data_IF_772029112615
#
_entry.id   IF_772029112615
#
_cell.length_a   1.000
_cell.length_b   1.000
_cell.length_c   1.000
_cell.angle_alpha   90.00
_cell.angle_beta   90.00
_cell.angle_gamma   90.00
#
_symmetry.space_group_name_H-M   'P 1'
#
loop_
_entity.id
_entity.type
_entity.pdbx_description
1 polymer ?
#
# COMPACT_ATOMS: atom_id res chain seq x y z
N UNK A 1 -17.57 15.55 22.73
CA UNK A 1 -19.27 15.43 22.78
C UNK A 1 -19.39 14.04 21.14
N UNK A 2 -20.79 14.13 21.50
CA UNK A 2 -21.01 12.51 20.22
C UNK A 2 -22.32 13.30 19.38
N UNK A 3 -21.69 12.99 18.40
CA UNK A 3 -22.67 13.08 16.80
C UNK A 3 -23.20 11.76 16.52
N UNK A 4 -24.65 11.04 16.78
CA UNK A 4 -24.81 9.93 16.01
C UNK A 4 -25.19 10.11 14.81
N UNK A 5 -25.32 9.70 13.75
CA UNK A 5 -25.75 9.77 12.35
C UNK A 5 -27.45 9.33 12.55
N UNK A 6 -27.90 8.72 13.31
CA UNK A 6 -29.03 8.92 13.74
C UNK A 6 -29.97 9.41 14.48
N UNK A 7 -29.58 10.42 15.23
CA UNK A 7 -30.03 11.64 15.32
C UNK A 7 -29.99 12.67 14.04
N UNK A 8 -29.45 12.85 12.82
CA UNK A 8 -29.72 13.61 12.02
C UNK A 8 -30.37 12.93 11.04
N UNK A 9 -30.88 11.93 11.21
CA UNK A 9 -31.84 11.28 10.43
C UNK A 9 -31.35 9.58 9.23
N UNK A 10 -30.10 9.54 9.42
CA UNK A 10 -30.01 8.22 8.94
C UNK A 10 -30.47 6.96 9.89
N UNK A 11 -30.79 5.90 8.49
CA UNK A 11 -31.66 4.90 8.96
C UNK A 11 -30.62 3.62 8.72
N UNK A 12 -31.01 2.47 9.07
CA UNK A 12 -30.62 1.47 8.64
C UNK A 12 -31.66 0.95 7.27
N UNK A 13 -30.95 1.02 5.88
CA UNK A 13 -31.59 0.87 4.46
C UNK A 13 -31.02 0.56 3.69
N UNK A 14 -31.80 0.33 2.32
CA UNK A 14 -30.60 0.20 1.60
C UNK A 14 -30.89 1.38 0.58
N UNK A 15 -31.58 2.69 0.94
CA UNK A 15 -31.15 4.17 0.65
C UNK A 15 -30.10 4.59 0.45
N UNK A 16 -29.49 5.20 0.48
CA UNK A 16 -28.14 6.25 0.68
C UNK A 16 -28.82 7.31 1.99
N UNK A 17 -27.07 6.98 2.70
CA UNK A 17 -27.78 7.78 4.18
C UNK A 17 -26.33 9.05 3.71
N UNK A 18 -25.80 9.12 2.63
CA UNK A 18 -25.01 9.89 2.75
C UNK A 18 -25.25 11.66 3.24
N UNK A 19 -26.28 12.49 3.12
CA UNK A 19 -26.36 13.47 3.14
C UNK A 19 -26.86 13.77 5.08
N UNK A 20 -27.52 12.88 5.54
CA UNK A 20 -27.51 12.31 7.28
C UNK A 20 -26.12 12.32 7.89
N UNK A 21 -25.26 11.58 7.34
CA UNK A 21 -23.60 10.70 7.85
C UNK A 21 -23.15 12.44 7.83
N UNK A 22 -23.47 13.27 6.49
CA UNK A 22 -22.10 14.06 6.13
C UNK A 22 -22.33 15.56 6.76
N UNK A 23 -24.39 15.30 7.45
CA UNK A 23 -25.00 16.65 7.95
C UNK A 23 -24.14 16.47 9.27
N UNK A 24 -24.20 15.20 10.32
CA UNK A 24 -23.42 14.36 11.35
C UNK A 24 -22.25 15.48 11.64
N UNK A 25 -21.50 15.26 10.64
CA UNK A 25 -19.84 15.62 10.28
C UNK A 25 -19.70 16.82 10.16
N UNK A 26 -20.30 17.34 9.51
CA UNK A 26 -20.50 18.92 9.29
C UNK A 26 -20.80 19.59 10.84
N UNK A 27 -21.75 19.33 11.11
CA UNK A 27 -22.23 20.10 12.27
C UNK A 27 -21.63 19.54 13.57
N UNK A 28 -20.28 18.54 13.72
CA UNK A 28 -19.70 18.37 14.75
C UNK A 28 -18.21 19.48 14.24
N UNK A 29 -17.89 19.11 13.06
CA UNK A 29 -17.08 20.24 12.44
C UNK A 29 -17.62 21.60 12.73
N UNK A 30 -18.51 22.14 12.85
CA UNK A 30 -19.16 23.31 13.34
C UNK A 30 -18.79 23.52 14.25
N UNK A 31 -18.98 22.64 15.48
CA UNK A 31 -19.05 22.76 16.97
C UNK A 31 -17.71 22.84 17.65
N UNK A 32 -16.53 23.03 16.39
CA UNK A 32 -15.23 22.97 17.00
C UNK A 32 -15.08 21.39 17.22
N UNK A 33 -15.47 20.36 17.03
CA UNK A 33 -15.07 18.91 16.35
C UNK A 33 -15.43 18.25 17.49
N UNK A 34 -15.27 16.92 17.73
CA UNK A 34 -15.87 15.81 18.06
C UNK A 34 -15.91 14.24 17.44
N UNK A 35 -16.96 13.47 17.96
CA UNK A 35 -16.96 12.40 17.48
C UNK A 35 -18.73 12.12 16.79
N UNK A 36 -18.32 12.07 15.63
CA UNK A 36 -19.69 11.11 14.68
C UNK A 36 -19.37 9.79 15.17
N UNK A 37 -20.59 9.55 15.05
CA UNK A 37 -20.75 8.25 16.11
C UNK A 37 -21.74 7.10 14.79
N UNK A 38 -21.11 5.77 14.43
CA UNK A 38 -22.15 5.24 13.01
C UNK A 38 -22.22 4.22 14.28
N UNK A 39 -23.72 4.23 14.63
CA UNK A 39 -23.86 2.61 15.71
C UNK A 39 -23.89 1.37 14.94
N UNK A 40 -24.27 0.40 15.52
CA UNK A 40 -24.35 -0.72 14.54
C UNK A 40 -25.68 -1.22 14.09
N UNK A 41 -25.28 -1.40 12.63
CA UNK A 41 -26.35 -2.27 11.61
C UNK A 41 -25.52 -1.65 10.44
N UNK A 42 -25.84 -1.39 9.37
CA UNK A 42 -25.29 -1.58 7.86
C UNK A 42 -26.15 0.06 7.42
N UNK A 43 -25.27 0.78 7.05
CA UNK A 43 -25.46 2.06 6.92
C UNK A 43 -25.10 2.38 4.96
N UNK A 44 -25.79 2.36 4.64
CA UNK A 44 -25.29 2.67 2.83
C UNK A 44 -25.20 4.15 2.42
N UNK A 45 -23.91 4.09 2.07
CA UNK A 45 -23.74 5.93 1.84
C UNK A 45 -22.62 6.13 0.80
N UNK A 46 -22.92 6.96 -0.43
CA UNK A 46 -21.32 7.40 -1.47
C UNK A 46 -20.52 8.10 -0.51
N UNK A 47 -19.94 8.89 -1.30
CA UNK A 47 -19.04 9.70 -0.84
C UNK A 47 -18.63 10.69 0.57
N UNK A 48 -18.54 10.44 1.42
CA UNK A 48 -18.57 11.49 2.32
C UNK A 48 -17.37 12.46 2.76
N UNK A 49 -17.33 13.33 3.41
CA UNK A 49 -16.03 13.79 3.76
C UNK A 49 -16.22 14.01 5.12
N UNK A 50 -14.55 14.09 5.45
CA UNK A 50 -14.23 14.06 6.64
C UNK A 50 -14.06 15.19 6.93
N UNK A 51 -13.72 15.99 7.89
CA UNK A 51 -13.03 17.15 8.29
C UNK A 51 -12.47 17.42 9.42
N UNK A 52 -11.58 18.74 9.28
CA UNK A 52 -10.77 18.74 10.72
C UNK A 52 -11.26 18.85 12.13
N UNK A 53 -10.60 17.99 13.07
CA UNK A 53 -11.11 18.18 14.29
C UNK A 53 -12.04 17.36 14.60
N UNK A 54 -12.31 16.34 13.52
CA UNK A 54 -13.42 15.10 13.64
C UNK A 54 -12.66 13.72 13.62
N UNK A 55 -13.16 12.88 14.56
CA UNK A 55 -13.12 11.45 14.50
C UNK A 55 -14.51 10.69 14.31
N UNK A 56 -14.62 10.17 13.20
CA UNK A 56 -15.92 8.99 12.78
C UNK A 56 -15.33 7.84 13.56
N UNK A 57 -16.28 7.50 14.16
CA UNK A 57 -16.22 6.17 15.08
C UNK A 57 -17.62 5.25 14.66
N UNK A 58 -16.99 3.69 14.76
CA UNK A 58 -18.00 3.05 14.28
C UNK A 58 -18.03 1.93 15.56
N UNK A 59 -19.24 1.98 16.23
CA UNK A 59 -19.47 0.98 16.92
C UNK A 59 -19.30 -0.63 16.64
N UNK A 60 -19.01 -1.18 17.56
CA UNK A 60 -19.21 -2.90 17.24
C UNK A 60 -20.21 -3.43 16.59
N UNK A 61 -20.38 -3.94 15.20
CA UNK A 61 -21.53 -4.40 14.59
C UNK A 61 -21.97 -3.16 13.32
N UNK A 62 -21.17 -1.60 13.76
CA UNK A 62 -21.24 -1.05 12.71
C UNK A 62 -20.93 -1.43 10.79
N UNK A 63 -21.42 -1.37 10.32
CA UNK A 63 -20.97 -1.08 8.58
C UNK A 63 -21.78 -0.15 8.07
N UNK A 64 -20.48 0.79 7.51
CA UNK A 64 -20.24 1.60 6.91
C UNK A 64 -20.56 0.85 4.83
N UNK A 65 -21.60 1.23 4.33
CA UNK A 65 -21.27 -0.04 3.51
C UNK A 65 -21.62 1.39 1.97
N UNK A 66 -20.38 1.36 1.41
CA UNK A 66 -20.73 1.88 -0.23
C UNK A 66 -21.70 1.74 -1.13
N UNK A 67 -22.05 2.83 -1.57
CA UNK A 67 -22.86 2.83 -3.08
C UNK A 67 -22.19 1.50 -3.77
N UNK A 68 -23.51 1.31 -4.74
CA UNK A 68 -23.83 0.29 -5.93
C UNK A 68 -22.82 0.74 -6.89
N UNK A 69 -23.19 2.16 -6.94
CA UNK A 69 -23.46 3.39 -8.19
C UNK A 69 -21.94 3.96 -7.97
N UNK A 70 -20.61 3.61 -9.09
CA UNK A 70 -19.84 3.96 -8.98
C UNK A 70 -19.60 6.07 -9.05
N UNK A 71 -20.71 6.44 -9.48
CA UNK A 71 -21.21 7.95 -9.99
C UNK A 71 -22.22 8.48 -8.57
N UNK A 72 -21.94 7.68 -7.46
CA UNK A 72 -22.43 8.14 -6.37
C UNK A 72 -21.30 8.83 -5.22
N UNK A 73 -19.81 9.01 -5.93
CA UNK A 73 -18.51 8.63 -5.64
C UNK A 73 -17.72 10.02 -6.04
N UNK A 74 -18.14 11.17 -5.92
CA UNK A 74 -17.78 12.83 -6.03
C UNK A 74 -16.58 13.06 -5.38
N UNK A 75 -15.99 13.99 -6.50
CA UNK A 75 -14.86 14.09 -5.94
C UNK A 75 -14.71 16.00 -4.69
N UNK A 76 -15.74 15.82 -4.55
CA UNK A 76 -16.18 17.42 -3.56
C UNK A 76 -15.53 18.68 -4.57
N UNK A 77 -16.13 19.07 -5.34
CA UNK A 77 -14.99 20.29 -5.90
C UNK A 77 -15.68 21.51 -5.46
N UNK A 78 -16.50 21.55 -4.55
CA UNK A 78 -17.85 22.69 -4.12
C UNK A 78 -17.83 21.96 -2.19
N UNK A 79 -17.37 22.63 -1.92
CA UNK A 79 -17.53 23.01 -0.56
C UNK A 79 -17.21 24.52 0.11
N UNK A 80 -18.56 24.49 0.87
CA UNK A 80 -18.62 25.94 1.73
C UNK A 80 -17.98 26.39 2.95
N UNK A 81 -17.78 25.29 3.33
CA UNK A 81 -17.43 25.05 5.09
C UNK A 81 -15.55 25.36 5.16
N UNK A 82 -14.81 24.37 3.82
CA UNK A 82 -13.86 24.14 3.92
C UNK A 82 -13.08 24.09 2.18
N UNK A 83 -13.15 25.38 1.95
CA UNK A 83 -13.27 25.74 0.62
C UNK A 83 -11.91 25.11 -0.35
N UNK A 84 -11.62 24.72 -1.62
CA UNK A 84 -10.58 23.94 -2.19
C UNK A 84 -10.32 25.00 -2.88
N UNK A 85 -9.01 25.40 -3.00
CA UNK A 85 -8.29 26.04 -4.18
C UNK A 85 -8.61 25.25 -5.54
N UNK A 86 -9.62 25.56 -6.38
CA UNK A 86 -9.87 24.79 -7.37
C UNK A 86 -8.64 24.90 -8.71
N UNK A 87 -7.77 26.28 -8.38
CA UNK A 87 -7.27 26.59 -9.10
C UNK A 87 -5.61 26.76 -9.45
N UNK A 88 -5.46 25.46 -7.75
CA UNK A 88 -4.07 25.13 -7.61
C UNK A 88 -3.65 24.39 -9.16
N UNK A 89 -2.58 24.18 -8.84
CA UNK A 89 -1.68 23.39 -10.24
C UNK A 89 -1.81 22.19 -9.34
N UNK A 90 -2.29 21.25 -10.83
CA UNK A 90 -3.20 19.81 -10.65
C UNK A 90 -1.64 19.03 -10.49
N UNK A 91 -1.34 17.69 -9.62
CA UNK A 91 -0.62 17.02 -9.98
C UNK A 91 -0.26 16.23 -11.19
N UNK A 92 0.94 16.07 -11.95
CA UNK A 92 0.62 15.30 -12.94
C UNK A 92 0.07 13.76 -12.81
N UNK A 93 0.60 13.21 -11.75
CA UNK A 93 0.48 12.06 -11.89
C UNK A 93 -1.48 11.89 -10.74
N UNK A 94 -2.33 10.91 -11.92
CA UNK A 94 -3.95 11.34 -11.47
C UNK A 94 -3.49 10.82 -9.87
N UNK A 95 -2.99 9.68 -9.19
CA UNK A 95 -2.91 9.15 -7.68
C UNK A 95 -3.04 9.86 -7.10
N UNK A 96 -2.26 11.41 -7.06
CA UNK A 96 -1.74 12.23 -6.30
C UNK A 96 -2.46 13.84 -6.62
N UNK A 97 -3.11 13.59 -7.53
CA UNK A 97 -3.84 14.58 -8.02
C UNK A 97 -5.75 14.44 -6.95
N UNK A 98 -5.84 15.21 -6.01
CA UNK A 98 -7.40 15.00 -5.22
C UNK A 98 -8.33 15.36 -5.70
N UNK A 99 -8.21 15.73 -7.18
CA UNK A 99 -9.66 16.10 -7.95
C UNK A 99 -9.54 15.33 -9.19
N UNK A 100 -9.27 14.69 -9.24
CA UNK A 100 -8.58 13.38 -10.34
C UNK A 100 -9.80 12.15 -9.88
N UNK A 101 -10.53 12.31 -10.56
CA UNK A 101 -11.95 11.06 -10.92
C UNK A 101 -11.31 9.48 -10.50
N UNK A 102 -9.80 9.24 -10.41
CA UNK A 102 -9.30 8.40 -10.17
C UNK A 102 -9.24 8.02 -8.21
N UNK A 103 -9.08 9.38 -7.86
CA UNK A 103 -9.13 9.55 -6.27
C UNK A 103 -10.53 9.67 -5.36
N UNK A 104 -11.64 9.72 -6.13
CA UNK A 104 -12.86 8.91 -5.87
C UNK A 104 -12.76 8.05 -4.50
N UNK A 105 -13.79 8.79 -3.55
CA UNK A 105 -13.62 7.30 -2.25
C UNK A 105 -14.48 7.35 -1.50
N UNK A 106 -14.61 6.39 -0.91
CA UNK A 106 -16.33 6.47 0.46
C UNK A 106 -16.07 7.39 0.93
N UNK A 107 -14.49 7.59 1.87
CA UNK A 107 -14.36 8.79 2.88
C UNK A 107 -13.01 8.81 2.66
N UNK A 108 -13.47 10.42 2.41
CA UNK A 108 -12.28 11.78 1.57
C UNK A 108 -11.76 12.67 2.82
N UNK A 109 -10.78 13.05 2.88
CA UNK A 109 -10.35 14.04 3.84
C UNK A 109 -9.61 14.74 2.51
N UNK A 110 -9.34 16.25 2.81
CA UNK A 110 -8.61 16.81 2.00
C UNK A 110 -8.40 18.77 3.17
N UNK A 111 -6.87 18.83 3.08
CA UNK A 111 -6.44 19.98 3.64
C UNK A 111 -6.98 19.73 5.11
N UNK A 112 -7.87 18.54 5.88
CA UNK A 112 -8.01 18.44 7.00
C UNK A 112 -6.44 18.70 8.15
N UNK A 113 -6.75 18.95 9.42
CA UNK A 113 -6.11 18.56 10.62
C UNK A 113 -6.87 17.71 11.72
N UNK A 114 -6.11 16.70 12.13
CA UNK A 114 -6.54 16.26 13.84
C UNK A 114 -8.02 15.23 13.41
N UNK A 115 -7.89 14.29 12.35
CA UNK A 115 -8.73 13.65 12.18
C UNK A 115 -8.14 11.93 12.72
N UNK A 116 -9.84 11.33 12.59
CA UNK A 116 -9.25 10.03 12.52
C UNK A 116 -10.39 9.24 12.18
N UNK A 117 -10.05 7.88 12.26
CA UNK A 117 -11.32 6.84 11.70
C UNK A 117 -11.10 5.89 12.75
N UNK A 118 -11.98 5.17 13.40
CA UNK A 118 -11.68 4.53 15.05
C UNK A 118 -12.91 3.92 15.21
N UNK A 119 -12.56 2.44 14.96
CA UNK A 119 -13.60 1.05 15.09
C UNK A 119 -13.86 0.20 15.88
N UNK A 120 -14.36 -0.41 16.51
CA UNK A 120 -14.45 -1.54 17.69
C UNK A 120 -14.48 -3.27 16.45
N UNK A 121 -14.48 -3.65 17.82
CA UNK A 121 -13.90 -4.86 16.81
C UNK A 121 -15.55 -5.19 16.41
N UNK A 122 -15.56 -5.72 15.11
CA UNK A 122 -16.36 -6.09 14.28
C UNK A 122 -16.85 -5.10 13.84
N UNK A 123 -16.15 -4.08 13.62
CA UNK A 123 -16.87 -2.73 12.54
C UNK A 123 -16.25 -2.88 11.29
N UNK A 124 -16.95 -2.11 10.39
CA UNK A 124 -16.49 -2.61 9.31
C UNK A 124 -16.63 -1.08 8.20
N UNK A 125 -16.27 -1.18 6.82
CA UNK A 125 -15.86 -0.05 5.63
C UNK A 125 -16.36 -1.18 4.73
N UNK A 126 -17.15 -1.05 3.98
CA UNK A 126 -17.27 -2.60 2.97
C UNK A 126 -17.46 -1.07 1.63
N UNK A 127 -17.05 -1.32 0.74
CA UNK A 127 -16.89 -1.12 -0.64
C UNK A 127 -17.72 -1.67 -1.29
N UNK A 128 -17.99 -2.61 -1.52
CA UNK A 128 -19.45 -3.74 -2.02
C UNK A 128 -18.68 -3.94 -3.67
N UNK A 129 -17.40 -4.01 -3.52
CA UNK A 129 -16.64 -4.50 -4.74
C UNK A 129 -17.11 -3.43 -5.77
N UNK A 130 -17.44 -1.88 -5.55
CA UNK A 130 -18.05 -1.13 -6.43
C UNK A 130 -17.30 -0.88 -8.10
N UNK A 131 -17.24 -1.87 -8.74
CA UNK A 131 -16.35 -1.35 -9.55
C UNK A 131 -17.02 -0.50 -10.84
N UNK A 132 -16.10 0.14 -11.53
CA UNK A 132 -16.49 1.00 -12.63
C UNK A 132 -16.75 -0.27 -14.03
N UNK A 133 -17.50 -0.67 -14.20
CA UNK A 133 -17.27 -1.76 -15.40
C UNK A 133 -16.97 -0.62 -16.66
N UNK A 134 -16.75 0.36 -16.88
CA UNK A 134 -15.77 0.80 -18.33
C UNK A 134 -14.37 0.63 -18.21
N UNK A 135 -13.35 0.94 -16.90
CA UNK A 135 -12.36 1.38 -17.35
C UNK A 135 -11.00 1.29 -15.73
N UNK A 136 -10.54 0.13 -15.90
CA UNK A 136 -9.60 -0.46 -15.06
C UNK A 136 -8.62 1.11 -14.74
N UNK A 137 -7.49 1.37 -15.76
CA UNK A 137 -6.72 2.41 -15.46
C UNK A 137 -6.95 4.16 -15.46
N UNK A 138 -8.81 4.25 -15.90
CA UNK A 138 -8.98 5.54 -16.19
C UNK A 138 -9.69 5.72 -15.03
N UNK A 139 -10.30 4.37 -14.24
CA UNK A 139 -10.73 4.83 -13.27
C UNK A 139 -11.72 3.29 -12.52
N UNK A 140 -11.05 2.53 -11.69
CA UNK A 140 -11.42 1.20 -11.00
C UNK A 140 -12.50 0.94 -10.38
N UNK A 141 -12.96 2.24 -10.00
CA UNK A 141 -13.94 2.65 -8.72
C UNK A 141 -13.37 3.52 -7.78
N UNK A 142 -14.20 3.50 -6.51
CA UNK A 142 -13.49 4.51 -5.45
C UNK A 142 -12.47 3.62 -4.68
N UNK A 143 -11.58 4.54 -3.92
CA UNK A 143 -10.87 4.10 -2.70
C UNK A 143 -11.80 3.71 -1.69
N UNK A 144 -11.52 2.93 -0.41
CA UNK A 144 -12.22 3.10 0.55
C UNK A 144 -12.08 4.61 1.71
N UNK A 145 -10.60 4.70 2.07
CA UNK A 145 -10.26 6.30 2.15
C UNK A 145 -9.29 6.56 1.36
N UNK A 146 -9.40 7.95 1.07
CA UNK A 146 -8.80 8.90 0.08
C UNK A 146 -8.11 10.16 0.75
N UNK A 147 -7.04 10.20 1.61
CA UNK A 147 -6.77 11.68 2.21
C UNK A 147 -5.92 12.31 1.64
N UNK A 148 -5.74 13.85 1.30
CA UNK A 148 -5.19 13.99 0.43
C UNK A 148 -4.11 15.62 1.58
N UNK A 149 -3.51 15.67 1.79
CA UNK A 149 -2.92 17.18 2.43
C UNK A 149 -3.36 17.51 3.67
N UNK A 150 -2.91 16.51 4.72
CA UNK A 150 -4.07 16.36 5.95
C UNK A 150 -2.55 16.42 7.31
N UNK A 151 -3.06 16.48 8.09
CA UNK A 151 -1.73 16.50 9.04
C UNK A 151 -2.63 15.87 10.69
N UNK A 152 -1.93 14.97 11.34
CA UNK A 152 -2.48 14.01 12.52
C UNK A 152 -3.33 13.47 12.20
N UNK A 153 -3.33 12.01 11.37
CA UNK A 153 -4.22 11.28 10.98
C UNK A 153 -4.25 9.99 12.23
N UNK A 154 -5.32 9.51 12.68
CA UNK A 154 -5.05 8.46 13.20
C UNK A 154 -6.44 7.49 13.02
N UNK A 155 -5.89 6.03 12.18
CA UNK A 155 -6.44 5.31 11.68
C UNK A 155 -6.32 3.94 12.86
N UNK A 156 -7.83 3.34 13.30
CA UNK A 156 -7.48 2.34 14.34
C UNK A 156 -8.85 1.45 14.33
N UNK A 157 -8.66 0.24 14.14
CA UNK A 157 -9.54 -1.05 14.71
C UNK A 157 -10.67 -1.58 13.73
N UNK A 158 -10.57 -0.68 12.53
CA UNK A 158 -11.94 -1.23 11.83
C UNK A 158 -11.44 -2.18 10.92
N UNK A 159 -12.15 -2.44 10.09
CA UNK A 159 -11.72 -3.96 9.02
C UNK A 159 -12.36 -3.21 7.42
N UNK A 160 -11.41 -2.67 6.80
CA UNK A 160 -12.23 -2.90 5.51
C UNK A 160 -12.34 -4.17 4.42
N UNK A 161 -13.47 -4.50 3.62
CA UNK A 161 -13.23 -5.57 2.92
C UNK A 161 -14.01 -4.83 1.37
N UNK A 162 -14.22 -5.58 0.41
CA UNK A 162 -14.53 -5.83 -1.23
C UNK A 162 -14.02 -3.73 -1.77
N UNK A 163 -12.91 -3.44 -1.61
CA UNK A 163 -12.61 -1.98 -1.77
C UNK A 163 -12.21 -2.36 -3.45
N UNK A 164 -13.06 -1.50 -3.96
CA UNK A 164 -12.87 -1.46 -5.89
C UNK A 164 -12.06 -0.83 -6.31
N UNK A 165 -10.97 0.00 -5.60
CA UNK A 165 -9.69 0.40 -5.55
C UNK A 165 -8.94 0.19 -4.38
N UNK A 166 -7.80 1.11 -4.33
CA UNK A 166 -7.23 0.92 -3.02
C UNK A 166 -7.76 1.25 -1.66
N UNK A 167 -7.60 0.20 -0.43
CA UNK A 167 -8.24 0.22 0.46
C UNK A 167 -7.96 1.99 1.18
N UNK A 168 -6.52 1.71 1.35
CA UNK A 168 -6.09 3.29 1.59
C UNK A 168 -5.30 3.91 0.45
N UNK A 169 -5.47 5.53 -0.06
CA UNK A 169 -4.77 6.20 -0.08
C UNK A 169 -4.26 7.55 0.20
N UNK A 170 -3.21 7.90 0.72
CA UNK A 170 -2.93 8.89 1.54
C UNK A 170 -2.28 9.55 1.18
N UNK A 171 -2.27 10.87 0.44
CA UNK A 171 -0.97 11.41 -0.39
C UNK A 171 -0.58 12.98 0.31
N UNK A 172 0.55 13.11 0.50
CA UNK A 172 0.71 14.82 0.80
C UNK A 172 0.52 15.13 2.41
N UNK A 173 0.57 13.80 2.90
CA UNK A 173 0.16 13.84 4.52
C UNK A 173 1.26 13.69 5.49
N UNK A 174 1.38 14.12 6.73
CA UNK A 174 2.12 13.97 8.24
C UNK A 174 1.70 13.63 9.31
N UNK A 175 2.10 12.63 10.35
CA UNK A 175 1.69 12.21 11.10
C UNK A 175 0.78 11.48 10.88
N UNK A 176 0.71 10.51 10.42
CA UNK A 176 0.09 9.13 10.21
C UNK A 176 0.24 8.11 11.15
N UNK A 177 -0.63 7.46 12.03
CA UNK A 177 -0.74 6.72 12.56
C UNK A 177 -2.06 5.57 12.08
N UNK A 178 -1.35 4.34 11.97
CA UNK A 178 -2.49 3.12 11.93
C UNK A 178 -2.24 2.10 11.97
N UNK A 179 -3.30 1.44 12.78
CA UNK A 179 -2.98 0.70 13.96
C UNK A 179 -4.07 -0.66 14.00
N UNK A 180 -3.76 -1.99 14.02
CA UNK A 180 -4.93 -2.85 14.40
C UNK A 180 -6.04 -2.99 13.60
N UNK A 181 -5.61 -2.33 12.25
CA UNK A 181 -6.64 -2.40 11.03
C UNK A 181 -6.45 -3.34 10.11
N UNK A 182 -7.72 -4.13 9.88
CA UNK A 182 -7.36 -5.19 8.66
C UNK A 182 -7.80 -4.90 7.27
N UNK A 183 -7.32 -5.30 6.15
CA UNK A 183 -8.09 -5.41 4.82
C UNK A 183 -7.86 -6.52 4.41
N UNK A 184 -9.15 -6.98 3.34
CA UNK A 184 -9.17 -7.93 3.08
C UNK A 184 -10.16 -7.82 1.69
N UNK A 185 -9.47 -8.41 0.60
CA UNK A 185 -9.16 -8.23 -0.70
C UNK A 185 -9.12 -6.68 -1.31
N UNK A 186 -9.49 -6.76 -2.69
CA UNK A 186 -9.74 -5.47 -3.03
C UNK A 186 -8.41 -4.99 -4.17
N UNK A 187 -7.81 -4.07 -4.19
CA UNK A 187 -6.65 -4.42 -4.84
C UNK A 187 -5.47 -3.82 -3.48
N UNK A 188 -4.89 -2.64 -3.28
CA UNK A 188 -3.55 -2.68 -2.92
C UNK A 188 -4.24 -1.92 -0.92
N UNK A 189 -3.08 -2.46 -0.61
CA UNK A 189 -3.61 -2.07 1.38
C UNK A 189 -3.47 -1.16 1.87
N UNK A 190 -2.41 -0.34 1.73
CA UNK A 190 -1.95 1.28 2.18
C UNK A 190 -1.01 1.55 1.04
N UNK A 191 -1.60 2.28 0.74
CA UNK A 191 -0.86 3.63 -0.07
C UNK A 191 -0.44 4.92 0.47
N UNK A 192 1.28 5.16 0.26
CA UNK A 192 1.23 6.75 0.63
C UNK A 192 1.97 6.99 0.06
N UNK A 193 1.92 8.30 -0.42
CA UNK A 193 2.53 8.98 -1.39
C UNK A 193 2.87 10.08 -0.88
N UNK A 194 4.66 10.96 -0.97
CA UNK A 194 4.26 12.25 -0.02
C UNK A 194 4.27 12.17 1.30
N UNK A 195 4.51 11.71 1.76
CA UNK A 195 3.96 11.59 3.26
C UNK A 195 5.18 11.12 4.33
N UNK A 196 5.14 12.07 5.51
CA UNK A 196 6.11 12.01 6.27
C UNK A 196 5.44 11.49 7.53
N UNK A 197 6.40 10.96 8.31
CA UNK A 197 6.19 10.89 9.93
C UNK A 197 4.98 9.43 9.67
N UNK A 198 5.37 8.22 9.61
CA UNK A 198 4.19 7.33 9.41
C UNK A 198 4.53 5.94 10.04
N UNK A 199 3.55 5.72 10.88
CA UNK A 199 3.50 4.27 11.35
C UNK A 199 2.28 3.74 11.04
N UNK A 200 2.68 2.32 10.34
CA UNK A 200 1.82 1.31 10.30
C UNK A 200 2.40 0.22 11.58
N UNK A 201 1.21 -0.52 12.45
CA UNK A 201 1.08 -1.07 13.44
C UNK A 201 0.24 -2.44 13.47
N UNK A 202 1.12 -3.60 14.36
CA UNK A 202 -0.25 -4.50 14.28
C UNK A 202 -1.19 -4.62 13.08
N UNK A 203 -1.46 -4.23 12.31
CA UNK A 203 -2.60 -4.60 10.99
C UNK A 203 -2.36 -5.74 10.27
N UNK A 204 -3.11 -6.35 9.19
CA UNK A 204 -3.71 -7.57 8.75
C UNK A 204 -3.95 -6.95 7.22
N UNK A 205 -3.17 -6.71 6.32
CA UNK A 205 -3.33 -6.67 4.64
C UNK A 205 -3.22 -7.98 3.88
N UNK A 206 -4.48 -8.25 3.99
CA UNK A 206 -4.51 -9.14 2.48
C UNK A 206 -5.88 -9.07 1.93
N UNK A 207 -4.76 -9.01 0.40
CA UNK A 207 -5.80 -7.88 -0.54
C UNK A 207 -5.03 -8.53 -1.95
N UNK A 208 -5.48 -8.34 -2.68
CA UNK A 208 -5.46 -8.85 -4.35
C UNK A 208 -4.35 -8.17 -5.39
N UNK A 209 -3.50 -6.95 -4.44
CA UNK A 209 -3.16 -6.49 -5.53
C UNK A 209 -1.79 -6.69 -4.15
N UNK A 210 -0.65 -4.92 -4.25
CA UNK A 210 0.30 -4.74 -3.31
C UNK A 210 -0.17 -4.72 -1.57
N UNK A 211 0.68 -4.98 -0.98
CA UNK A 211 0.09 -4.78 0.50
C UNK A 211 0.62 -3.55 1.06
N UNK A 212 1.50 -2.75 1.31
CA UNK A 212 1.96 -1.65 0.91
C UNK A 212 2.63 -0.95 -0.18
N UNK A 213 2.04 0.17 -0.35
CA UNK A 213 2.79 0.98 -1.96
C UNK A 213 2.95 2.57 -1.38
N UNK A 214 3.54 2.94 -2.07
CA UNK A 214 3.85 4.15 -2.66
C UNK A 214 5.71 4.72 -2.67
N UNK A 215 5.59 5.91 -2.71
CA UNK A 215 6.48 6.90 -2.84
C UNK A 215 6.76 7.84 -2.09
N UNK A 216 8.26 8.07 -2.07
CA UNK A 216 8.76 9.66 -1.71
C UNK A 216 8.32 9.56 -0.31
N UNK A 217 8.24 8.81 0.39
CA UNK A 217 7.86 8.88 1.85
C UNK A 217 8.97 8.86 3.35
N UNK A 218 9.11 9.77 4.07
CA UNK A 218 10.13 10.08 4.92
C UNK A 218 9.73 9.62 6.42
N UNK A 219 10.42 8.78 7.06
CA UNK A 219 10.31 8.30 8.69
C UNK A 219 9.61 7.65 8.51
N UNK A 220 9.26 6.47 8.04
CA UNK A 220 8.16 5.28 8.01
C UNK A 220 8.36 4.28 8.97
N UNK A 221 7.93 3.73 9.50
CA UNK A 221 7.57 2.23 10.62
C UNK A 221 6.33 1.68 10.01
N UNK A 222 7.01 0.35 9.81
CA UNK A 222 5.78 -0.13 9.76
C UNK A 222 6.28 -1.62 10.07
N UNK A 223 4.94 -2.79 11.27
CA UNK A 223 5.78 -2.90 12.09
C UNK A 223 4.90 -4.25 12.40
N UNK A 224 4.79 -5.59 12.92
CA UNK A 224 3.90 -6.51 13.52
C UNK A 224 2.94 -6.95 12.92
N UNK A 225 3.06 -6.80 11.24
CA UNK A 225 1.62 -6.86 10.22
C UNK A 225 2.05 -7.83 9.83
N UNK A 226 0.80 -8.56 9.70
CA UNK A 226 0.20 -10.40 9.06
C UNK A 226 0.09 -9.77 7.57
N UNK A 227 1.02 -10.39 6.15
CA UNK A 227 0.86 -9.32 4.91
C UNK A 227 0.55 -10.91 4.14
N UNK A 228 -0.16 -10.61 3.06
CA UNK A 228 -0.58 -11.64 1.96
C UNK A 228 -1.11 -10.76 0.71
N UNK A 229 -0.81 -11.16 -0.52
CA UNK A 229 -0.95 -10.77 -1.54
C UNK A 229 -0.96 -11.26 -2.86
N UNK A 230 -1.05 -10.65 -4.04
CA UNK A 230 -1.04 -11.34 -5.37
C UNK A 230 -0.05 -10.83 -6.02
N UNK A 231 0.31 -9.50 -5.40
CA UNK A 231 1.47 -8.70 -6.33
C UNK A 231 2.90 -8.60 -5.51
N UNK A 232 3.08 -7.56 -4.53
CA UNK A 232 4.13 -7.46 -3.96
C UNK A 232 3.51 -7.28 -2.67
N UNK A 233 5.00 -7.84 -1.79
CA UNK A 233 4.40 -7.54 -0.01
C UNK A 233 4.29 -5.75 -0.10
N UNK A 234 6.03 -5.71 -0.33
CA UNK A 234 6.21 -3.88 -0.43
C UNK A 234 6.27 -3.96 -1.88
N UNK A 235 6.06 -2.60 -2.72
CA UNK A 235 6.00 -1.66 -3.70
C UNK A 235 6.23 -0.64 -2.91
N UNK A 236 7.36 0.05 -3.07
CA UNK A 236 7.89 1.12 -1.83
C UNK A 236 8.94 1.61 -2.56
N UNK A 237 9.08 3.27 -2.00
CA UNK A 237 10.31 3.67 -1.78
C UNK A 237 9.89 4.99 -0.52
N UNK A 238 11.54 5.31 0.06
CA UNK A 238 11.77 6.61 1.14
C UNK A 238 12.44 6.76 1.38
N UNK A 239 12.67 7.38 2.40
CA UNK A 239 14.22 7.62 3.20
C UNK A 239 13.51 7.56 4.48
N UNK A 240 14.67 6.95 5.46
CA UNK A 240 14.65 6.69 6.63
C UNK A 240 13.24 6.01 7.03
N UNK A 241 13.26 4.57 6.58
CA UNK A 241 12.19 3.73 6.47
C UNK A 241 12.90 2.27 7.58
N UNK A 242 11.87 1.87 8.44
CA UNK A 242 12.18 0.39 9.35
C UNK A 242 10.76 -0.06 8.91
N UNK A 243 11.23 -1.73 8.87
CA UNK A 243 10.06 -2.46 8.56
C UNK A 243 10.75 -3.86 9.56
N UNK A 244 9.74 -3.76 10.31
CA UNK A 244 10.39 -5.15 11.21
C UNK A 244 8.99 -5.33 11.74
N UNK A 245 9.44 -6.89 12.18
CA UNK A 245 8.54 -8.14 12.63
C UNK A 245 7.18 -8.66 12.04
N UNK A 246 7.61 -8.24 10.96
CA UNK A 246 6.35 -8.69 10.01
C UNK A 246 6.70 -10.12 9.23
N UNK A 247 5.42 -10.69 9.22
CA UNK A 247 5.00 -11.92 8.60
C UNK A 247 4.46 -11.64 6.81
N UNK A 248 5.09 -11.92 6.05
CA UNK A 248 4.62 -12.29 4.56
C UNK A 248 4.32 -13.81 4.18
N UNK A 249 3.48 -13.93 3.56
CA UNK A 249 3.11 -15.28 3.02
C UNK A 249 2.39 -15.39 1.87
N UNK A 250 2.74 -16.55 1.01
CA UNK A 250 1.83 -17.25 0.00
C UNK A 250 1.42 -18.31 0.03
N UNK A 251 0.48 -19.07 -0.44
CA UNK A 251 -0.32 -18.15 -2.13
C UNK A 251 -1.57 -16.87 -1.26
N UNK A 252 -1.42 -15.99 -2.15
CA UNK A 252 -2.34 -14.90 -2.15
C UNK A 252 -4.17 -15.73 -1.88
N UNK A 253 -4.91 -15.62 -0.59
CA UNK A 253 -5.95 -15.12 -0.32
C UNK A 253 -6.74 -14.84 -1.20
N UNK A 254 -6.54 -13.39 -2.01
CA UNK A 254 -7.12 -12.82 -3.13
C UNK A 254 -6.66 -12.96 -4.20
N UNK A 255 -7.16 -13.05 -5.46
CA UNK A 255 -6.11 -12.95 -6.90
C UNK A 255 -6.65 -11.27 -6.97
N UNK A 256 -5.65 -11.24 -8.15
CA UNK A 256 -5.61 -9.77 -8.72
C UNK A 256 -6.62 -9.72 -10.00
N UNK A 257 -7.57 -8.10 -9.44
CA UNK A 257 -8.70 -7.78 -10.09
C UNK A 257 -8.62 -8.20 -11.43
N UNK A 258 -7.51 -8.21 -12.26
CA UNK A 258 -7.36 -8.48 -13.76
C UNK A 258 -7.71 -9.88 -14.15
N UNK A 259 -8.08 -10.79 -13.07
CA UNK A 259 -8.00 -12.21 -13.66
C UNK A 259 -9.61 -12.16 -13.23
N UNK A 260 -10.06 -11.46 -13.28
CA UNK A 260 -11.64 -11.35 -13.60
C UNK A 260 -12.40 -10.83 -14.48
N UNK A 261 -13.43 -11.84 -15.35
CA UNK A 261 -13.68 -11.12 -16.96
C UNK A 261 -14.69 -10.07 -16.56
N UNK A 262 -15.24 -9.31 -17.45
CA UNK A 262 -15.98 -7.73 -17.54
C UNK A 262 -17.37 -8.13 -16.48
N UNK A 263 -18.04 -9.79 -17.05
CA UNK A 263 -19.00 -10.33 -15.99
C UNK A 263 -18.75 -10.08 -14.71
N UNK A 264 -17.94 -10.68 -14.22
CA UNK A 264 -17.59 -10.59 -12.98
C UNK A 264 -17.49 -9.62 -12.34
N UNK A 265 -16.86 -8.48 -12.83
CA UNK A 265 -16.40 -7.22 -12.46
C UNK A 265 -18.02 -6.60 -11.95
N UNK A 266 -19.06 -7.06 -13.28
CA UNK A 266 -20.39 -6.48 -12.94
C UNK A 266 -21.29 -6.85 -12.28
N UNK A 267 -20.89 -7.81 -11.76
CA UNK A 267 -21.38 -9.18 -10.95
C UNK A 267 -20.98 -8.62 -9.56
N UNK A 268 -20.19 -7.98 -9.20
CA UNK A 268 -18.95 -7.89 -7.88
C UNK A 268 -18.52 -8.90 -7.20
N UNK A 269 -17.95 -9.60 -8.07
CA UNK A 269 -17.60 -10.97 -7.33
C UNK A 269 -15.98 -10.63 -6.96
N UNK A 270 -16.03 -11.14 -6.06
CA UNK A 270 -14.60 -11.08 -5.19
C UNK A 270 -13.51 -11.93 -5.35
N UNK A 271 -12.26 -11.61 -5.62
CA UNK A 271 -11.18 -12.44 -6.36
C UNK A 271 -11.15 -13.76 -5.51
N UNK A 272 -10.74 -15.05 -6.01
CA UNK A 272 -10.21 -15.79 -5.35
C UNK A 272 -8.68 -16.28 -5.56
N UNK A 273 -8.33 -17.25 -5.06
CA UNK A 273 -6.96 -17.48 -4.77
C UNK A 273 -6.57 -18.27 -6.14
N UNK A 274 -7.32 -18.57 -6.98
CA UNK A 274 -7.69 -19.90 -7.99
C UNK A 274 -6.60 -18.96 -9.08
N UNK A 275 -6.68 -18.18 -9.16
CA UNK A 275 -6.16 -16.94 -10.56
C UNK A 275 -4.87 -16.66 -10.59
N UNK A 276 -4.21 -16.15 -9.25
CA UNK A 276 -3.45 -15.47 -9.41
C UNK A 276 -2.67 -15.50 -8.23
N UNK A 277 -2.32 -16.96 -7.87
CA UNK A 277 -1.76 -17.05 -5.82
C UNK A 277 -0.18 -16.67 -5.98
N UNK A 278 0.69 -16.31 -6.81
CA UNK A 278 1.92 -16.47 -6.26
C UNK A 278 2.17 -14.93 -5.88
N UNK A 279 2.57 -14.44 -4.48
CA UNK A 279 2.92 -13.70 -4.79
C UNK A 279 4.84 -13.27 -5.37
N UNK A 280 4.85 -11.92 -5.65
CA UNK A 280 5.75 -11.63 -6.44
C UNK A 280 7.07 -11.07 -5.61
N UNK A 281 8.08 -10.07 -5.60
CA UNK A 281 8.49 -9.77 -4.89
C UNK A 281 8.11 -9.70 -3.12
N UNK A 282 8.73 -9.65 -2.55
CA UNK A 282 8.96 -9.27 -1.24
C UNK A 282 9.26 -7.87 -1.11
N UNK A 283 9.93 -7.07 -1.89
CA UNK A 283 10.27 -5.98 -1.72
C UNK A 283 10.53 -5.49 -3.28
N UNK A 284 9.79 -4.66 -3.63
CA UNK A 284 9.68 -3.85 -5.07
C UNK A 284 10.22 -2.57 -4.92
N UNK A 285 11.45 -1.53 -5.07
CA UNK A 285 11.74 -0.41 -5.08
C UNK A 285 10.45 0.23 -6.72
N UNK A 286 10.35 1.15 -6.11
CA UNK A 286 9.33 2.06 -7.02
C UNK A 286 8.57 3.30 -6.69
N UNK A 287 9.47 4.04 -7.33
CA UNK A 287 9.57 5.99 -7.31
C UNK A 287 8.56 5.99 -8.93
N UNK A 288 7.47 6.71 -8.88
CA UNK A 288 6.81 7.00 -10.18
C UNK A 288 7.92 8.18 -10.82
N UNK A 289 7.97 7.54 -12.30
CA UNK A 289 8.88 8.37 -12.97
C UNK A 289 8.50 9.99 -13.62
N UNK A 290 7.35 10.59 -12.73
CA UNK A 290 6.48 11.90 -13.18
C UNK A 290 6.45 12.59 -11.87
N UNK A 291 6.86 11.72 -10.84
CA UNK A 291 6.63 12.29 -9.10
C UNK A 291 8.30 12.93 -8.93
N UNK A 292 8.21 14.39 -8.22
CA UNK A 292 9.02 15.30 -7.77
C UNK A 292 9.26 14.35 -6.52
N UNK A 293 10.87 13.75 -6.32
CA UNK A 293 11.39 13.22 -5.31
C UNK A 293 12.08 13.98 -4.36
N UNK A 294 11.13 14.38 -2.92
CA UNK A 294 12.11 15.54 -2.41
C UNK A 294 13.54 14.93 -1.45
N UNK A 295 13.56 13.68 -1.29
CA UNK A 295 14.77 13.00 -1.26
C UNK A 295 15.37 11.67 -1.77
N UNK A 296 16.68 11.29 -2.03
CA UNK A 296 17.12 10.02 -2.76
C UNK A 296 16.41 8.87 -1.27
N UNK A 297 15.63 7.95 -2.40
CA UNK A 297 15.10 6.93 -1.62
C UNK A 297 16.65 6.39 -1.03
N UNK A 298 16.17 5.71 0.39
CA UNK A 298 17.63 4.99 0.99
C UNK A 298 17.24 5.02 2.38
N UNK A 299 18.25 4.50 3.19
CA UNK A 299 18.50 4.19 4.46
C UNK A 299 17.35 3.56 5.30
N UNK A 300 16.83 2.36 4.35
CA UNK A 300 16.01 1.51 4.53
C UNK A 300 16.02 -0.21 5.40
N UNK A 301 15.65 -0.01 6.63
CA UNK A 301 15.91 -1.59 7.00
C UNK A 301 14.93 -2.06 7.31
N UNK A 302 15.17 -3.48 6.70
CA UNK A 302 14.31 -4.18 6.92
C UNK A 302 14.65 -5.54 7.91
N UNK A 303 13.91 -5.52 9.05
CA UNK A 303 14.73 -6.82 10.32
C UNK A 303 13.31 -7.56 10.91
N UNK A 304 14.07 -8.80 10.88
CA UNK A 304 13.51 -9.91 11.84
C UNK A 304 11.95 -10.03 11.09
N UNK A 305 11.98 -10.17 9.89
CA UNK A 305 10.97 -10.48 8.79
C UNK A 305 10.96 -11.82 8.10
N UNK A 306 9.70 -12.21 8.18
CA UNK A 306 9.45 -13.72 7.74
C UNK A 306 8.79 -13.44 6.04
N UNK A 307 9.45 -13.83 4.76
CA UNK A 307 8.90 -13.55 3.87
C UNK A 307 8.64 -15.03 3.39
N UNK A 308 7.59 -15.88 3.55
CA UNK A 308 7.59 -17.49 3.32
C UNK A 308 6.66 -17.73 1.63
N UNK A 309 7.40 -18.33 0.33
CA UNK A 309 6.68 -18.16 -0.94
C UNK A 309 6.73 -17.36 -1.80
N UNK A 310 7.42 -16.40 -1.33
CA UNK A 310 7.84 -15.50 -2.51
C UNK A 310 8.60 -15.65 -4.08
N UNK A 311 8.56 -14.97 -4.75
CA UNK A 311 8.95 -15.40 -6.28
C UNK A 311 10.34 -14.47 -6.11
N UNK A 312 10.50 -13.46 -5.88
CA UNK A 312 11.94 -12.66 -5.43
C UNK A 312 12.05 -11.97 -4.31
N UNK A 313 13.18 -12.20 -3.77
CA UNK A 313 13.64 -11.61 -2.69
C UNK A 313 13.34 -9.67 -2.69
N UNK A 314 14.31 -9.05 -3.67
CA UNK A 314 14.19 -7.57 -3.94
C UNK A 314 14.31 -7.79 -5.59
N UNK A 315 13.17 -6.37 -6.12
CA UNK A 315 13.33 -5.68 -7.33
C UNK A 315 13.47 -4.87 -7.87
N UNK A 316 14.07 -4.29 -8.62
CA UNK A 316 14.35 -2.91 -8.90
C UNK A 316 14.20 -3.08 -10.57
N UNK A 317 13.29 -1.98 -11.26
CA UNK A 317 13.43 -1.97 -12.48
C UNK A 317 13.19 -0.41 -12.77
N UNK A 318 14.60 0.37 -13.60
CA UNK A 318 14.82 1.18 -13.87
C UNK A 318 14.11 1.42 -15.00
N UNK A 319 13.54 2.89 -15.44
CA UNK A 319 13.03 3.13 -16.83
C UNK A 319 12.13 4.31 -16.43
N UNK A 320 11.60 4.57 -17.75
CA UNK A 320 10.46 5.94 -17.87
C UNK A 320 9.17 5.91 -18.15
N UNK A 321 9.00 4.77 -17.63
CA UNK A 321 7.28 3.88 -17.77
C UNK A 321 6.67 4.09 -16.64
N UNK A 322 5.42 3.79 -16.21
CA UNK A 322 4.58 4.05 -14.94
C UNK A 322 4.81 2.63 -14.18
N UNK A 323 5.56 1.74 -14.08
CA UNK A 323 5.98 0.50 -13.98
C UNK A 323 7.36 0.43 -13.22
N UNK A 324 8.15 1.50 -13.44
CA UNK A 324 9.62 1.65 -13.66
C UNK A 324 9.98 2.62 -12.82
N UNK A 325 10.91 2.89 -11.80
CA UNK A 325 11.59 3.49 -11.39
C UNK A 325 12.09 4.79 -12.10
N UNK A 326 11.98 6.31 -12.08
CA UNK A 326 13.12 7.33 -12.18
C UNK A 326 14.18 7.67 -11.33
N UNK A 327 14.13 7.46 -10.08
CA UNK A 327 15.08 7.15 -8.88
C UNK A 327 15.70 6.10 -8.17
N UNK A 328 17.09 5.95 -8.06
CA UNK A 328 16.89 4.14 -7.66
C UNK A 328 17.21 4.53 -5.87
N UNK A 329 17.45 3.34 -5.91
CA UNK A 329 17.50 3.17 -4.13
C UNK A 329 18.40 3.40 -3.99
N UNK A 330 18.99 4.01 -3.21
CA UNK A 330 20.35 4.12 -2.16
C UNK A 330 21.30 3.03 -1.67
N UNK A 331 20.44 3.23 -0.82
CA UNK A 331 21.00 1.96 0.50
C UNK A 331 19.33 1.28 0.44
N UNK A 332 19.48 -0.04 0.87
CA UNK A 332 18.45 -1.10 2.00
C UNK A 332 19.67 -2.05 2.28
N UNK A 333 19.03 -2.55 3.89
CA UNK A 333 19.56 -3.32 4.43
C UNK A 333 18.16 -4.52 4.89
N UNK A 334 18.70 -6.27 4.58
CA UNK A 334 18.05 -7.02 5.51
C UNK A 334 18.50 -7.49 6.30
N UNK A 335 18.36 -7.45 7.37
CA UNK A 335 18.80 -8.05 8.94
C UNK A 335 17.78 -8.71 9.19
N UNK A 336 18.16 -10.24 10.38
CA UNK A 336 17.54 -11.28 10.74
C UNK A 336 16.35 -11.89 9.75
N UNK A 337 16.50 -11.55 8.35
CA UNK A 337 15.28 -12.04 7.38
C UNK A 337 15.18 -13.86 6.81
N UNK A 338 14.39 -13.73 6.83
CA UNK A 338 13.99 -15.14 5.67
C UNK A 338 12.98 -15.77 4.85
N UNK A 339 13.36 -15.73 3.27
CA UNK A 339 12.55 -15.87 2.17
C UNK A 339 12.90 -17.07 1.72
N UNK A 340 11.43 -17.45 1.18
CA UNK A 340 11.44 -19.03 0.86
C UNK A 340 10.73 -18.78 -0.31
N UNK A 341 10.83 -19.47 -1.26
CA UNK A 341 9.67 -19.69 -2.41
C UNK A 341 10.45 -19.45 -3.67
N UNK A 342 12.07 -18.28 -3.69
CA UNK A 342 12.67 -17.99 -4.78
C UNK A 342 12.99 -18.63 -5.83
N UNK A 343 12.48 -18.46 -6.98
CA UNK A 343 12.40 -19.29 -8.19
C UNK A 343 12.72 -18.25 -9.46
N UNK A 344 13.46 -16.58 -9.12
CA UNK A 344 13.64 -15.61 -9.88
C UNK A 344 14.99 -15.16 -9.38
N UNK A 345 16.14 -14.23 -10.04
CA UNK A 345 16.72 -14.05 -9.45
C UNK A 345 16.64 -12.46 -8.62
N UNK A 346 17.18 -12.11 -8.13
CA UNK A 346 17.18 -10.64 -7.34
C UNK A 346 17.62 -9.55 -8.17
N UNK A 347 17.25 -8.75 -8.59
CA UNK A 347 17.19 -8.15 -9.25
C UNK A 347 17.83 -6.51 -8.95
N UNK A 348 19.03 -6.53 -8.61
CA UNK A 348 19.48 -4.99 -7.38
C UNK A 348 20.47 -3.83 -8.89
N UNK A 349 19.65 -3.26 -8.87
CA UNK A 349 19.98 -2.07 -10.13
C UNK A 349 20.19 -1.01 -9.54
N UNK A 350 21.05 -0.15 -9.21
CA UNK A 350 20.99 0.82 -9.31
C UNK A 350 21.13 2.06 -10.38
N UNK A 351 21.94 2.99 -10.69
CA UNK A 351 22.51 3.81 -11.49
C UNK A 351 23.49 4.66 -11.42
N UNK A 352 24.57 4.74 -12.56
CA UNK A 352 25.91 5.24 -13.02
C UNK A 352 26.19 6.01 -11.98
N UNK A 353 25.28 7.03 -11.71
CA UNK A 353 25.15 7.98 -11.07
C UNK A 353 25.21 8.11 -9.66
N UNK A 354 24.31 7.45 -9.00
CA UNK A 354 23.76 6.47 -7.37
C UNK A 354 23.56 5.34 -7.42
N UNK A 355 24.64 4.60 -7.23
CA UNK A 355 24.98 3.10 -7.26
C UNK A 355 24.43 2.94 -5.72
N UNK A 356 23.73 1.62 -5.63
CA UNK A 356 22.91 0.99 -4.76
C UNK A 356 24.26 0.38 -3.62
N UNK A 357 23.93 0.66 -2.62
CA UNK A 357 24.63 -0.17 -1.13
C UNK A 357 23.52 -1.16 -0.74
N UNK A 358 23.74 -2.52 -1.28
CA UNK A 358 22.96 -3.05 -0.50
C UNK A 358 23.09 -4.55 0.56
N UNK A 359 22.70 -4.39 1.28
CA UNK A 359 22.95 -5.47 2.20
C UNK A 359 22.33 -6.76 2.83
N UNK A 360 22.83 -7.64 3.13
CA UNK A 360 22.37 -9.06 3.98
C UNK A 360 23.15 -9.78 5.37
N UNK A 361 22.20 -9.36 6.43
CA UNK A 361 22.73 -9.65 7.04
C UNK A 361 22.28 -10.70 7.81
N UNK A 362 22.59 -11.94 8.30
CA UNK A 362 21.52 -12.98 8.71
C UNK A 362 20.72 -13.50 8.27
N UNK A 363 20.73 -13.84 6.99
CA UNK A 363 19.58 -14.01 5.76
C UNK A 363 19.17 -15.48 5.80
N UNK A 364 18.40 -15.91 5.73
CA UNK A 364 18.45 -17.24 4.70
C UNK A 364 17.56 -16.96 3.65
N UNK A 365 17.91 -17.93 2.31
CA UNK A 365 16.85 -17.42 1.46
C UNK A 365 16.97 -19.17 0.57
N UNK A 366 15.54 -19.75 0.67
CA UNK A 366 15.42 -21.58 -0.04
C UNK A 366 15.03 -20.68 -1.43
N UNK A 367 15.14 -21.39 -2.37
CA UNK A 367 14.85 -21.51 -3.56
C UNK A 367 13.79 -22.64 -3.65
N UNK A 368 12.77 -22.23 -5.05
CA UNK A 368 11.44 -23.02 -5.04
C UNK A 368 12.06 -24.40 -5.53
N UNK A 369 10.81 -25.46 -5.16
CA UNK A 369 11.19 -26.55 -5.73
C UNK A 369 11.14 -26.73 -7.81
N UNK A 370 12.12 -27.09 -7.98
CA UNK A 370 12.07 -27.15 -9.64
C UNK A 370 12.78 -25.76 -10.34
N UNK A 371 13.49 -25.37 -9.11
CA UNK A 371 14.31 -23.87 -9.73
C UNK A 371 15.50 -23.70 -8.92
N UNK A 372 16.20 -24.71 -8.59
CA UNK A 372 17.36 -24.67 -7.74
C UNK A 372 18.89 -23.96 -8.44
N UNK A 373 18.64 -24.10 -9.79
CA UNK A 373 19.64 -23.43 -10.75
C UNK A 373 19.58 -22.06 -11.22
N UNK A 374 18.76 -21.29 -10.25
CA UNK A 374 18.75 -20.18 -10.62
C UNK A 374 19.89 -19.07 -9.85
N UNK A 375 20.57 -18.14 -10.43
CA UNK A 375 21.22 -17.19 -9.96
C UNK A 375 20.69 -16.51 -8.64
N UNK A 376 21.51 -16.26 -7.56
CA UNK A 376 20.99 -15.56 -6.30
C UNK A 376 20.58 -14.02 -6.52
N UNK A 377 21.56 -12.93 -7.50
CA UNK A 377 21.25 -11.62 -7.85
C UNK A 377 21.77 -11.72 -9.57
N UNK A 378 21.30 -10.55 -9.74
CA UNK A 378 21.65 -9.99 -11.31
C UNK A 378 21.88 -8.58 -10.76
N UNK A 379 23.19 -8.03 -10.48
CA UNK A 379 23.72 -6.67 -10.14
C UNK A 379 24.24 -6.18 -11.60
N UNK A 380 23.66 -4.64 -11.22
CA UNK A 380 24.05 -3.48 -11.75
C UNK A 380 24.34 -1.98 -11.36
N UNK A 381 25.41 -1.49 -11.73
CA UNK A 381 25.43 -0.35 -11.01
C UNK A 381 25.04 -0.43 -9.55
N UNK A 382 26.39 -0.48 -8.74
CA UNK A 382 26.21 -1.08 -7.39
C UNK A 382 27.37 -0.77 -6.95
N UNK A 383 27.32 -0.11 -5.86
CA UNK A 383 28.52 0.46 -5.13
C UNK A 383 29.22 -0.85 -4.33
N UNK A 384 28.42 -1.52 -3.45
CA UNK A 384 28.42 -2.54 -2.42
C UNK A 384 27.55 -3.31 -2.49
N UNK A 385 27.92 -4.87 -2.34
CA UNK A 385 26.72 -5.63 -2.00
C UNK A 385 27.63 -6.27 -0.52
N UNK A 386 27.07 -6.21 0.47
CA UNK A 386 27.26 -6.80 1.95
C UNK A 386 26.47 -8.12 2.43
N UNK A 387 27.20 -9.33 2.23
CA UNK A 387 27.34 -10.15 2.44
C UNK A 387 27.29 -11.54 3.47
N UNK A 388 26.61 -11.02 5.07
CA UNK A 388 27.05 -11.22 5.98
C UNK A 388 26.14 -12.60 6.84
N UNK A 389 26.63 -13.84 6.59
CA UNK A 389 26.32 -14.63 7.56
C UNK A 389 24.69 -15.08 6.76
N UNK A 390 24.86 -15.05 5.41
CA UNK A 390 23.89 -15.22 4.50
C UNK A 390 23.80 -16.85 3.99
N UNK A 391 22.76 -17.95 3.97
CA UNK A 391 22.31 -19.03 3.92
C UNK A 391 21.48 -19.20 3.07
N UNK A 392 22.01 -19.72 1.87
CA UNK A 392 21.48 -20.66 0.32
C UNK A 392 20.85 -22.01 1.20
N UNK A 393 19.75 -22.14 0.57
CA UNK A 393 19.12 -23.83 0.33
C UNK A 393 18.33 -24.06 -0.65
N UNK A 394 18.52 -24.96 -0.96
CA UNK A 394 17.77 -25.54 -2.23
C UNK A 394 18.60 -24.86 -3.82
N UNK A 395 19.86 -24.37 -3.88
CA UNK A 395 20.18 -23.62 -4.93
C UNK A 395 21.46 -25.12 -4.88
N UNK A 396 21.21 -25.26 -6.10
CA UNK A 396 22.06 -26.02 -6.75
C UNK A 396 24.17 -25.75 -7.31
N UNK A 397 23.84 -24.39 -7.91
CA UNK A 397 24.46 -23.52 -8.45
C UNK A 397 24.31 -22.26 -7.54
N UNK A 398 24.84 -21.77 -6.91
CA UNK A 398 24.04 -20.09 -6.00
C UNK A 398 25.38 -19.35 -6.86
N UNK A 399 25.00 -18.50 -7.76
CA UNK A 399 26.02 -17.68 -8.44
C UNK A 399 25.73 -15.83 -7.99
N UNK A 400 26.36 -14.93 -8.68
CA UNK A 400 25.69 -13.71 -8.78
C UNK A 400 26.29 -13.00 -9.99
N UNK A 401 25.41 -12.68 -11.11
CA UNK A 401 25.72 -12.11 -12.27
C UNK A 401 25.60 -10.80 -11.98
N UNK A 402 26.41 -9.99 -12.48
CA UNK A 402 27.08 -8.62 -12.77
C UNK A 402 26.82 -7.86 -14.05
N UNK A 403 26.53 -6.94 -14.22
CA UNK A 403 26.64 -5.99 -15.60
C UNK A 403 27.50 -5.08 -15.33
N UNK A 404 27.87 -4.53 -14.74
CA UNK A 404 29.08 -3.48 -14.04
C UNK A 404 30.06 -3.73 -12.98
N UNK A 405 30.80 -3.37 -12.62
CA UNK A 405 32.24 -3.52 -11.57
C UNK A 405 31.56 -3.03 -10.15
N UNK A 406 31.80 -3.41 -8.86
CA UNK A 406 31.56 -2.81 -7.78
C UNK A 406 31.76 -3.90 -7.12
N UNK A 407 32.07 -3.57 -5.48
CA UNK A 407 32.48 -4.04 -4.46
C UNK A 407 31.57 -5.24 -3.61
N UNK A 408 31.89 -6.51 -3.74
CA UNK A 408 31.06 -7.37 -3.34
C UNK A 408 32.29 -7.79 -1.79
N UNK A 409 31.18 -7.44 -0.60
CA UNK A 409 32.02 -8.15 0.92
C UNK A 409 31.25 -9.28 1.60
N UNK A 410 32.14 -8.93 2.69
CA UNK A 410 31.41 -10.37 3.60
C UNK A 410 31.89 -11.38 3.86
N UNK A 411 31.51 -11.99 4.89
CA UNK A 411 31.79 -13.08 5.31
C UNK A 411 31.37 -14.02 4.59
N UNK A 412 30.41 -14.26 3.91
CA UNK A 412 29.46 -14.83 2.99
C UNK A 412 30.26 -14.69 1.47
N UNK A 413 30.30 -13.99 1.23
CA UNK A 413 30.53 -13.33 -0.66
C UNK A 413 31.45 -14.58 -1.39
N UNK A 414 32.62 -15.23 -0.56
CA UNK A 414 33.37 -16.31 -1.07
C UNK A 414 32.55 -17.27 -1.20
N UNK A 415 31.44 -17.91 -0.93
CA UNK A 415 30.49 -18.64 -1.37
C UNK A 415 29.81 -18.42 -2.65
N UNK A 416 30.18 -17.51 -3.27
CA UNK A 416 28.78 -16.98 -4.28
C UNK A 416 30.14 -16.70 -5.27
N UNK A 417 29.69 -17.74 -6.50
CA UNK A 417 31.05 -17.24 -7.79
C UNK A 417 30.14 -16.26 -8.51
N UNK A 418 30.99 -15.03 -8.72
CA UNK A 418 30.69 -14.15 -9.72
C UNK A 418 30.95 -14.20 -11.23
N UNK A 419 29.53 -13.74 -12.03
CA UNK A 419 29.95 -14.43 -13.91
C UNK A 419 29.30 -13.13 -13.87
N UNK A 420 29.44 -12.77 -15.09
CA UNK A 420 29.46 -11.24 -16.22
C UNK A 420 27.95 -12.30 -16.44
N UNK A 421 27.10 -11.16 -16.64
CA UNK A 421 25.97 -11.39 -17.42
C UNK A 421 25.97 -11.09 -18.60
N UNK A 422 25.37 -12.49 -19.15
CA UNK A 422 25.71 -12.82 -20.48
C UNK A 422 24.17 -12.01 -21.75
N UNK A 423 23.80 -11.35 -21.96
CA UNK A 423 22.87 -11.51 -23.23
C UNK A 423 22.49 -12.48 -24.09
N UNK A 424 20.68 -13.29 -23.50
CA UNK A 424 20.45 -14.17 -24.35
C UNK A 424 19.77 -14.03 -25.55
#
# INVERSE_FOLDING_TARGET
MDYRITDFGAVVSDALQTEAIQKAIDTCFLAGGGRVVIPAGAFRTGCIRLRSNVTLYLESGAILEGSWDPDDYCSYLQDTLEPLDLDAPRHPSRSVDPFSRWNNGLIKAINAKNIAIIGEPGSYLDGVNCYDPTGEEKYRGPHMINIHNCENIYLEGYTIRRSANWAHNICRSQNITCRKVAVYGGHDGFDIRTCDHTLIEDCIFHTGDDCVAGFDNHDVVIRNCDLNCACNVFRFSGADVLIENCNAFSPARFGHRWTLSDQEKAARIETTSESRHTTGPAFAHYCDFRAEIRRAPGNILVRNCEFSGMDILYQMTFGDHVWCCNRPMTQIKFQDCKFTGIWQPSTIHGSAEEPIVFELENVEVSAREGYEDIAFMDLRDFKTISLENVTLHNFTNPRILTRTEGEITGNSAANFPVEPYQES
#
